data_IF_075284189252
#
_entry.id   IF_075284189252
#
_cell.length_a   1.000
_cell.length_b   1.000
_cell.length_c   1.000
_cell.angle_alpha   90.00
_cell.angle_beta   90.00
_cell.angle_gamma   90.00
#
_symmetry.space_group_name_H-M   'P 1'
#
loop_
_entity.id
_entity.type
_entity.pdbx_description
1 polymer ?
#
# COMPACT_ATOMS: atom_id res chain seq x y z
N UNK A 1 10.38 12.47 -2.04
CA UNK A 1 9.26 11.82 -0.94
C UNK A 1 7.63 12.08 -1.45
N UNK A 2 7.04 11.00 -1.54
CA UNK A 2 5.23 11.55 -2.39
C UNK A 2 5.03 11.79 -1.24
N UNK A 3 4.25 13.09 -0.93
CA UNK A 3 3.69 13.96 0.27
C UNK A 3 2.51 12.92 0.00
N UNK A 4 1.51 12.05 -0.42
CA UNK A 4 0.22 11.43 0.16
C UNK A 4 -0.20 12.63 1.29
N UNK A 5 -0.93 13.86 0.72
CA UNK A 5 -1.62 14.53 1.42
C UNK A 5 -2.44 13.42 2.75
N UNK A 6 -2.19 13.62 3.86
CA UNK A 6 -3.21 12.97 4.88
C UNK A 6 -3.91 13.88 5.48
N UNK A 7 -5.63 13.02 5.06
CA UNK A 7 -6.33 14.15 5.65
C UNK A 7 -6.34 14.50 7.17
N UNK A 8 -6.35 15.48 7.67
CA UNK A 8 -6.25 16.54 8.34
C UNK A 8 -7.07 16.15 9.30
N UNK A 9 -8.39 16.10 8.89
CA UNK A 9 -8.92 15.41 10.27
C UNK A 9 -8.86 14.23 10.94
N UNK A 10 -8.47 12.95 9.63
CA UNK A 10 -7.79 11.91 10.37
C UNK A 10 -6.41 12.16 11.07
N UNK A 11 -5.39 13.35 10.54
CA UNK A 11 -4.46 13.11 11.98
C UNK A 11 -4.90 13.63 13.01
N UNK A 12 -5.68 14.40 13.33
CA UNK A 12 -6.08 14.85 14.23
C UNK A 12 -6.96 13.99 15.47
N UNK A 13 -7.81 13.33 14.51
CA UNK A 13 -8.11 11.65 15.35
C UNK A 13 -7.42 10.94 15.84
N UNK A 14 -6.15 10.51 15.02
CA UNK A 14 -5.18 9.57 15.39
C UNK A 14 -4.29 10.72 16.73
N UNK A 15 -4.44 12.06 16.58
CA UNK A 15 -3.67 12.68 17.28
C UNK A 15 -4.08 12.62 18.74
N UNK A 16 -5.85 12.84 19.12
CA UNK A 16 -6.58 12.43 19.80
C UNK A 16 -6.08 10.95 21.04
N UNK A 17 -5.86 10.24 19.72
CA UNK A 17 -6.44 9.24 20.29
C UNK A 17 -5.10 8.58 20.87
N UNK A 18 -3.82 8.92 20.68
CA UNK A 18 -2.50 8.84 20.66
C UNK A 18 -2.23 9.90 22.99
N UNK A 19 -3.12 11.35 22.07
CA UNK A 19 -3.39 11.40 23.64
C UNK A 19 -4.29 10.43 24.31
N UNK A 20 -4.99 10.22 24.22
CA UNK A 20 -5.63 9.17 24.92
C UNK A 20 -4.97 8.13 25.98
N UNK A 21 -4.49 7.61 24.43
CA UNK A 21 -3.32 6.56 25.20
C UNK A 21 -2.13 6.88 26.55
N UNK A 22 -1.85 8.10 26.04
CA UNK A 22 -0.92 8.73 27.31
C UNK A 22 -1.56 9.13 28.34
N UNK A 23 -2.87 9.65 28.48
CA UNK A 23 -3.60 10.42 29.93
C UNK A 23 -4.91 9.43 29.88
N UNK A 24 -5.70 9.02 29.18
CA UNK A 24 -7.08 8.48 29.41
C UNK A 24 -7.94 9.28 29.31
N UNK A 25 -7.95 10.57 28.22
CA UNK A 25 -8.80 11.35 28.31
C UNK A 25 -8.87 12.40 26.88
N UNK A 26 -9.80 12.43 26.80
CA UNK A 26 -9.83 13.19 25.46
C UNK A 26 -9.91 14.54 25.30
N UNK A 27 -10.46 14.85 26.62
CA UNK A 27 -10.84 16.25 26.95
C UNK A 27 -10.06 17.28 27.21
N UNK A 28 -8.57 16.64 27.47
CA UNK A 28 -7.46 17.78 27.70
C UNK A 28 -6.60 17.95 26.03
N UNK A 29 -7.32 17.72 24.70
CA UNK A 29 -7.13 18.20 23.69
C UNK A 29 -7.55 19.54 23.76
N UNK A 30 -8.64 20.01 23.76
CA UNK A 30 -8.86 21.45 23.74
C UNK A 30 -8.49 22.22 24.94
N UNK A 31 -7.90 21.71 26.19
CA UNK A 31 -7.31 22.10 27.40
C UNK A 31 -5.40 22.35 26.92
N UNK A 32 -5.09 22.17 25.92
CA UNK A 32 -4.05 21.78 25.22
C UNK A 32 -3.62 22.66 24.56
N UNK A 33 -2.06 23.77 24.61
CA UNK A 33 -1.51 24.73 24.11
C UNK A 33 -1.47 24.00 22.51
N UNK A 34 -0.91 24.91 21.23
CA UNK A 34 -1.10 24.84 20.12
C UNK A 34 0.32 23.88 20.37
N UNK A 35 1.27 24.13 21.15
CA UNK A 35 2.54 23.30 21.06
C UNK A 35 2.39 21.81 21.22
N UNK A 36 1.65 21.40 21.99
CA UNK A 36 1.41 20.13 22.49
C UNK A 36 0.65 19.61 21.44
N UNK A 37 -0.39 20.18 21.22
CA UNK A 37 -1.59 19.81 20.00
C UNK A 37 -0.90 19.22 18.58
N UNK A 38 0.62 20.32 18.37
CA UNK A 38 1.47 19.73 17.19
C UNK A 38 2.08 18.60 18.29
N UNK A 39 3.04 18.50 19.35
CA UNK A 39 3.59 17.20 18.93
C UNK A 39 2.76 16.05 19.13
N UNK A 40 1.44 15.62 19.24
CA UNK A 40 0.68 14.80 18.97
C UNK A 40 0.45 14.22 17.94
N UNK A 41 -0.07 15.79 16.98
CA UNK A 41 -0.19 15.47 15.42
C UNK A 41 0.61 15.22 14.65
N UNK A 42 2.36 15.18 15.32
CA UNK A 42 3.22 15.08 14.48
C UNK A 42 3.31 13.37 14.70
N UNK A 43 3.44 12.77 15.62
CA UNK A 43 3.32 11.61 16.10
C UNK A 43 2.08 10.93 15.55
N UNK A 44 0.98 11.19 15.28
CA UNK A 44 0.54 10.63 14.18
C UNK A 44 0.47 10.79 12.59
N UNK A 45 1.19 11.64 12.31
CA UNK A 45 1.48 11.96 11.22
C UNK A 45 2.46 10.75 10.88
N UNK A 46 3.35 10.66 11.48
CA UNK A 46 4.77 10.43 12.22
C UNK A 46 4.49 8.33 11.78
N UNK A 47 3.30 8.23 12.22
CA UNK A 47 2.85 6.84 12.62
C UNK A 47 1.95 6.65 11.00
N UNK A 48 1.21 7.40 10.77
CA UNK A 48 0.12 7.14 9.63
C UNK A 48 1.66 7.24 8.59
N UNK A 49 2.30 8.23 8.26
CA UNK A 49 3.55 7.84 7.39
C UNK A 49 4.15 6.87 7.49
N UNK A 50 4.47 6.12 8.40
CA UNK A 50 4.86 4.60 8.42
C UNK A 50 4.09 3.56 8.16
N UNK A 51 2.80 3.91 8.37
CA UNK A 51 1.55 3.08 8.05
C UNK A 51 1.85 2.98 6.42
N UNK A 52 1.53 3.98 5.80
CA UNK A 52 1.58 4.20 4.17
C UNK A 52 2.81 4.00 4.07
N UNK A 53 3.73 4.20 4.22
CA UNK A 53 5.27 3.51 3.51
C UNK A 53 5.25 2.11 3.46
N UNK A 54 4.82 1.22 4.83
CA UNK A 54 4.69 -0.72 4.69
C UNK A 54 3.31 -0.74 3.81
N UNK A 55 2.03 -0.03 4.01
CA UNK A 55 0.59 -0.33 3.48
C UNK A 55 1.06 -0.49 1.97
N UNK A 56 1.58 -1.85 1.72
CA UNK A 56 1.77 -2.03 -0.31
C UNK A 56 0.52 -1.39 -0.79
N UNK A 57 -0.21 -0.79 -2.11
CA UNK A 57 -1.09 -0.17 -2.27
C UNK A 57 -1.94 -1.47 -2.66
N UNK A 58 -3.13 -2.06 -2.23
CA UNK A 58 -3.84 -3.50 -2.98
C UNK A 58 -4.60 -3.18 -4.19
N UNK A 59 -4.10 -4.00 -5.00
CA UNK A 59 -4.76 -3.74 -6.08
C UNK A 59 -5.99 -4.59 -6.29
N UNK A 60 -7.36 -3.62 -6.12
CA UNK A 60 -8.49 -5.12 -6.43
C UNK A 60 -9.50 -4.51 -7.55
N UNK A 61 -8.97 -4.33 -9.04
CA UNK A 61 -9.25 -3.86 -10.39
C UNK A 61 -8.58 -4.52 -11.20
N UNK A 62 -9.02 -4.82 -12.30
CA UNK A 62 -8.10 -4.74 -13.64
C UNK A 62 -7.64 -4.04 -14.25
N UNK A 63 -8.18 -2.57 -13.78
CA UNK A 63 -7.61 -1.37 -14.58
C UNK A 63 -6.71 -0.53 -13.58
N UNK A 64 -7.13 -1.15 -12.32
CA UNK A 64 -5.80 -0.24 -11.32
C UNK A 64 -4.55 -1.26 -11.33
N UNK A 65 -4.35 -2.56 -12.24
CA UNK A 65 -3.28 -3.48 -12.37
C UNK A 65 -3.12 -2.61 -13.66
N UNK A 66 -3.60 -2.23 -14.46
CA UNK A 66 -3.60 -1.53 -16.00
C UNK A 66 -2.47 -0.02 -15.91
N UNK A 67 -3.44 0.10 -14.75
CA UNK A 67 -2.70 1.88 -14.48
C UNK A 67 -1.29 1.85 -13.70
N UNK A 68 -0.29 0.58 -13.64
CA UNK A 68 0.62 0.63 -12.83
C UNK A 68 1.74 1.17 -14.15
N UNK A 69 2.56 1.22 -13.39
CA UNK A 69 3.61 1.95 -14.26
C UNK A 69 4.46 0.62 -14.39
N UNK A 70 4.87 0.46 -15.87
CA UNK A 70 6.11 -0.36 -16.36
C UNK A 70 7.40 -0.43 -15.47
N UNK A 71 7.74 -2.12 -14.52
CA UNK A 71 8.72 -2.03 -13.66
C UNK A 71 8.19 -2.61 -12.90
N UNK A 72 6.39 -2.01 -12.17
CA UNK A 72 5.63 -2.39 -11.15
C UNK A 72 5.99 -4.15 -10.42
N UNK A 73 6.35 -4.12 -9.59
CA UNK A 73 6.38 -5.73 -8.97
C UNK A 73 4.99 -5.99 -8.29
N UNK A 74 4.33 -6.97 -8.57
CA UNK A 74 3.54 -7.27 -7.48
C UNK A 74 3.64 -8.78 -6.82
N UNK A 75 3.20 -9.27 -6.05
CA UNK A 75 2.90 -10.25 -5.34
C UNK A 75 1.69 -10.83 -4.77
N UNK A 76 1.55 -12.12 -5.09
CA UNK A 76 0.47 -13.05 -4.58
C UNK A 76 0.93 -13.74 -3.05
N UNK A 77 1.34 -12.73 -2.28
CA UNK A 77 1.53 -13.28 -0.61
C UNK A 77 0.60 -14.75 -0.40
N UNK A 78 -0.89 -14.90 -0.47
CA UNK A 78 -1.59 -15.59 -0.16
C UNK A 78 -1.98 -16.66 -0.82
N UNK A 79 -1.39 -17.11 -1.65
CA UNK A 79 -1.57 -18.66 -2.05
C UNK A 79 -1.99 -19.65 -0.89
N UNK A 80 -3.37 -19.68 -0.45
CA UNK A 80 -3.98 -20.87 0.60
C UNK A 80 -3.79 -21.97 0.42
N UNK A 81 -3.26 -22.76 -0.68
CA UNK A 81 -2.96 -23.21 -1.12
C UNK A 81 -1.70 -24.16 -0.98
N UNK A 82 -0.72 -23.19 -0.64
CA UNK A 82 0.91 -22.97 -0.02
C UNK A 82 1.71 -23.27 -1.76
N UNK A 83 1.09 -22.63 -2.53
CA UNK A 83 2.73 -22.32 -3.79
C UNK A 83 3.16 -20.72 -3.55
N UNK A 84 4.20 -21.38 -3.98
CA UNK A 84 5.20 -20.20 -3.84
C UNK A 84 4.88 -19.19 -4.14
N UNK A 85 5.09 -17.78 -3.06
CA UNK A 85 4.54 -16.16 -4.09
C UNK A 85 5.07 -16.38 -5.58
N UNK A 86 3.93 -15.86 -6.01
CA UNK A 86 3.14 -15.40 -7.30
C UNK A 86 4.41 -13.74 -7.60
N UNK A 87 5.38 -13.70 -8.20
CA UNK A 87 6.22 -12.20 -8.37
C UNK A 87 5.48 -12.19 -9.93
N UNK A 88 5.19 -10.91 -10.04
CA UNK A 88 4.90 -10.11 -11.23
C UNK A 88 5.39 -9.10 -11.78
N UNK A 89 6.24 -9.09 -12.72
CA UNK A 89 6.85 -7.47 -12.90
C UNK A 89 5.79 -7.22 -14.25
N UNK A 90 5.71 -5.97 -14.44
CA UNK A 90 4.91 -5.25 -15.37
C UNK A 90 6.27 -5.00 -16.36
N UNK A 91 6.20 -5.38 -17.77
CA UNK A 91 6.80 -5.49 -19.00
C UNK A 91 6.93 -4.33 -20.02
N UNK A 92 7.85 -3.69 -20.69
CA UNK A 92 7.28 -2.34 -21.88
C UNK A 92 6.24 -2.84 -22.79
N UNK A 93 5.62 -3.90 -22.50
CA UNK A 93 4.54 -3.85 -24.11
C UNK A 93 3.05 -3.95 -22.99
N UNK A 94 3.27 -3.70 -21.30
CA UNK A 94 2.19 -3.82 -21.02
C UNK A 94 1.96 -5.48 -20.44
N UNK A 95 2.39 -6.31 -20.95
CA UNK A 95 2.23 -7.47 -20.46
C UNK A 95 2.89 -7.59 -19.29
N UNK A 96 2.36 -8.96 -17.83
CA UNK A 96 3.28 -9.26 -17.01
C UNK A 96 4.14 -10.41 -17.30
N UNK A 97 5.47 -10.23 -16.57
CA UNK A 97 5.88 -11.56 -17.01
C UNK A 97 6.37 -12.47 -15.26
N UNK A 98 6.01 -13.61 -15.06
CA UNK A 98 5.81 -14.54 -13.98
C UNK A 98 7.41 -15.04 -13.91
N UNK A 99 8.03 -14.59 -12.37
CA UNK A 99 8.78 -15.13 -11.94
C UNK A 99 8.87 -16.42 -11.12
N UNK A 100 7.92 -17.07 -11.23
CA UNK A 100 7.85 -18.31 -10.69
C UNK A 100 7.96 -19.16 -11.65
N UNK A 101 7.92 -20.65 -11.07
CA UNK A 101 8.53 -21.67 -11.28
C UNK A 101 7.34 -22.66 -12.15
N UNK A 102 5.89 -21.61 -11.97
CA UNK A 102 4.59 -22.25 -13.10
C UNK A 102 4.07 -20.98 -14.39
N UNK A 103 4.76 -22.00 -15.22
CA UNK A 103 3.70 -21.40 -16.18
C UNK A 103 2.30 -21.90 -16.35
N UNK A 104 1.42 -20.31 -16.62
CA UNK A 104 -0.07 -20.21 -16.92
C UNK A 104 0.39 -21.12 -18.44
N UNK A 105 -0.27 -22.26 -19.00
CA UNK A 105 -0.77 -22.59 -20.07
C UNK A 105 0.60 -22.51 -21.45
N UNK A 106 1.65 -22.81 -20.53
CA UNK A 106 3.25 -23.30 -21.08
C UNK A 106 3.73 -21.78 -21.61
N UNK A 107 3.40 -20.49 -20.89
CA UNK A 107 3.86 -19.38 -21.37
C UNK A 107 3.99 -18.35 -19.75
N UNK A 108 5.40 -17.97 -20.25
CA UNK A 108 5.48 -16.75 -18.83
C UNK A 108 5.35 -15.75 -18.93
N UNK A 109 4.30 -15.18 -19.71
CA UNK A 109 3.60 -13.90 -19.57
C UNK A 109 2.29 -13.92 -19.66
N UNK A 110 1.76 -13.25 -18.43
CA UNK A 110 0.13 -13.15 -18.47
C UNK A 110 0.19 -11.66 -18.56
N UNK A 111 -1.46 -11.65 -18.88
CA UNK A 111 -2.36 -10.28 -18.78
C UNK A 111 -3.10 -9.89 -17.92
N UNK A 112 -3.24 -8.73 -17.33
CA UNK A 112 -3.62 -8.32 -16.38
C UNK A 112 -5.14 -8.83 -16.13
N UNK A 113 -5.97 -9.22 -16.67
CA UNK A 113 -6.98 -10.23 -16.93
C UNK A 113 -6.84 -11.39 -16.09
N UNK A 114 -5.48 -12.27 -16.64
CA UNK A 114 -5.25 -13.86 -16.59
C UNK A 114 -4.42 -13.22 -15.03
N UNK A 115 -4.10 -12.67 -14.76
CA UNK A 115 -3.73 -12.33 -13.33
C UNK A 115 -5.10 -12.33 -12.47
N UNK A 116 -5.77 -11.23 -12.63
CA UNK A 116 -7.22 -11.15 -11.80
C UNK A 116 -7.71 -12.28 -11.63
N UNK A 117 -7.66 -13.09 -12.89
CA UNK A 117 -8.18 -14.70 -12.74
C UNK A 117 -7.98 -15.21 -11.54
N UNK A 118 -7.05 -15.26 -11.53
CA UNK A 118 -5.90 -16.16 -10.24
C UNK A 118 -5.68 -15.69 -9.32
N UNK A 119 -5.15 -14.59 -8.74
CA UNK A 119 -4.92 -13.84 -7.53
C UNK A 119 -6.47 -13.38 -6.94
N UNK A 120 -6.07 -13.89 -5.31
CA UNK A 120 -7.34 -13.53 -4.82
C UNK A 120 -7.24 -12.04 -4.15
N UNK A 121 -5.68 -11.63 -3.52
CA UNK A 121 -5.16 -10.55 -3.52
C UNK A 121 -4.16 -10.46 -4.46
N UNK A 122 -3.94 -8.86 -4.78
CA UNK A 122 -2.37 -8.31 -5.02
C UNK A 122 -1.99 -6.98 -4.40
N UNK A 123 -1.19 -7.19 -3.95
CA UNK A 123 -0.27 -6.81 -3.84
C UNK A 123 1.18 -5.91 -4.00
N UNK A 124 1.18 -4.74 -3.91
CA UNK A 124 2.14 -3.97 -4.99
C UNK A 124 3.42 -4.19 -4.17
N UNK A 125 4.41 -4.52 -4.47
CA UNK A 125 5.71 -4.84 -3.89
C UNK A 125 6.36 -3.67 -4.24
N UNK A 126 6.74 -3.35 -5.28
CA UNK A 126 7.10 -1.96 -5.74
C UNK A 126 6.41 -1.28 -7.01
N UNK A 127 6.55 -0.02 -7.00
CA UNK A 127 6.47 1.02 -7.86
C UNK A 127 7.48 1.78 -8.35
N UNK A 128 8.28 1.71 -9.32
CA UNK A 128 8.62 2.58 -9.86
C UNK A 128 8.68 3.93 -9.79
N UNK A 129 9.85 4.65 -9.34
CA UNK A 129 9.30 6.22 -9.43
C UNK A 129 8.99 6.76 -10.81
N UNK A 130 8.03 7.42 -10.82
CA UNK A 130 7.60 7.89 -12.27
C UNK A 130 8.53 9.09 -12.15
N UNK A 131 9.47 9.06 -13.01
CA UNK A 131 11.04 10.02 -13.46
C UNK A 131 10.14 11.14 -14.05
N UNK A 132 10.03 12.54 -13.30
CA UNK A 132 9.61 13.93 -13.57
C UNK A 132 10.34 14.00 -14.95
#
# INVERSE_FOLDING_TARGET
MNNTLLNPDALEAGAKALLFEDCGDYSRWDLMDEAGQQIFTEYARAAASAYLAVAQPVVNSVEELEALPVGSVIADLYDDRGDAPVVLCKALNQDWAALTTGTQNGRPWWTSEEIAQVARRLRVLHRPEVGA
#
